data_IF_750594614343
#
_entry.id   IF_750594614343
#
_cell.length_a   1.000
_cell.length_b   1.000
_cell.length_c   1.000
_cell.angle_alpha   90.00
_cell.angle_beta   90.00
_cell.angle_gamma   90.00
#
_symmetry.space_group_name_H-M   'P 1'
#
loop_
_entity.id
_entity.type
_entity.pdbx_description
1 polymer ?
#
# COMPACT_ATOMS: atom_id res chain seq x y z
N UNK A 1 24.81 5.49 -37.76
CA UNK A 1 26.24 5.40 -36.99
C UNK A 1 25.46 5.89 -35.63
N UNK A 2 24.92 4.79 -34.94
CA UNK A 2 24.47 5.24 -33.18
C UNK A 2 24.98 6.06 -32.44
N UNK A 3 24.75 6.93 -31.59
CA UNK A 3 25.05 7.85 -30.61
C UNK A 3 24.75 6.73 -29.49
N UNK A 4 25.97 6.00 -28.97
CA UNK A 4 25.45 5.28 -27.70
C UNK A 4 25.46 7.13 -26.62
N UNK A 5 24.47 7.12 -26.30
CA UNK A 5 24.20 8.16 -24.92
C UNK A 5 24.78 6.72 -23.65
N UNK A 6 26.25 7.33 -23.04
CA UNK A 6 25.92 6.62 -21.69
C UNK A 6 25.51 6.35 -20.89
N UNK A 7 24.45 5.49 -20.14
CA UNK A 7 24.03 5.79 -19.20
C UNK A 7 24.72 6.08 -17.54
N UNK A 8 24.95 7.18 -17.44
CA UNK A 8 25.44 6.86 -16.12
C UNK A 8 25.16 6.27 -15.19
N UNK A 9 25.85 5.37 -14.70
CA UNK A 9 25.75 4.69 -13.58
C UNK A 9 25.87 5.81 -12.54
N UNK A 10 24.86 5.60 -11.51
CA UNK A 10 24.56 6.56 -10.30
C UNK A 10 25.63 6.27 -9.58
N UNK A 11 26.20 7.33 -9.72
CA UNK A 11 27.34 7.35 -8.61
C UNK A 11 26.96 6.77 -7.06
N UNK A 12 27.60 5.66 -6.79
CA UNK A 12 27.30 4.97 -5.58
C UNK A 12 28.48 5.77 -4.60
N UNK A 13 27.96 6.76 -4.32
CA UNK A 13 28.55 7.97 -2.85
C UNK A 13 28.26 6.66 -1.66
N UNK A 14 29.00 6.47 -0.85
CA UNK A 14 29.59 5.58 0.57
C UNK A 14 28.03 5.72 1.01
N UNK A 15 26.86 5.16 1.13
CA UNK A 15 25.28 5.74 1.56
C UNK A 15 25.84 5.00 3.36
N UNK A 16 26.56 4.64 3.60
CA UNK A 16 26.89 4.07 4.86
C UNK A 16 25.98 3.15 5.36
N UNK A 17 24.94 2.49 4.51
CA UNK A 17 23.97 1.47 4.77
C UNK A 17 24.60 0.16 4.61
N UNK A 18 26.04 -0.18 4.39
CA UNK A 18 26.40 -1.03 4.80
C UNK A 18 27.00 -1.69 6.32
N UNK A 19 26.75 -0.34 6.94
CA UNK A 19 26.96 -0.37 8.43
C UNK A 19 25.56 -1.64 9.16
N UNK A 20 24.05 -0.90 7.98
CA UNK A 20 23.22 -2.24 8.56
C UNK A 20 22.96 -3.98 7.82
N UNK A 21 24.02 -3.89 7.39
CA UNK A 21 23.91 -5.16 6.54
C UNK A 21 23.47 -6.76 7.47
N UNK A 22 24.12 -6.45 8.72
CA UNK A 22 24.14 -7.66 9.39
C UNK A 22 23.09 -6.67 10.56
N UNK A 23 22.38 -6.31 10.43
CA UNK A 23 21.92 -5.30 12.13
C UNK A 23 20.29 -6.22 11.91
N UNK A 24 19.90 -7.53 11.39
CA UNK A 24 19.09 -8.39 11.40
C UNK A 24 17.64 -8.24 12.74
N UNK A 25 18.60 -8.31 13.68
CA UNK A 25 17.88 -8.49 15.19
C UNK A 25 18.26 -6.70 15.90
N UNK A 26 18.03 -5.54 15.06
CA UNK A 26 17.67 -4.15 15.51
C UNK A 26 16.39 -3.79 14.83
N UNK A 27 15.74 -3.16 15.76
CA UNK A 27 14.38 -2.35 14.98
C UNK A 27 15.35 -0.80 15.17
N UNK A 28 14.56 0.10 14.22
CA UNK A 28 14.80 1.57 14.63
C UNK A 28 13.99 1.99 15.45
N UNK A 29 14.69 2.86 16.19
CA UNK A 29 14.21 3.40 17.84
C UNK A 29 12.95 4.49 17.13
N UNK A 30 12.73 4.89 15.80
CA UNK A 30 11.18 6.03 15.73
C UNK A 30 11.38 6.28 14.21
N UNK A 31 10.64 6.68 13.71
CA UNK A 31 10.28 6.98 12.40
C UNK A 31 11.22 7.69 11.74
N UNK A 32 11.97 8.80 12.43
CA UNK A 32 12.91 10.04 12.71
C UNK A 32 14.47 8.97 12.47
N UNK A 33 14.50 8.33 13.48
CA UNK A 33 15.72 7.22 12.88
C UNK A 33 16.40 6.88 11.15
N UNK A 34 14.66 5.93 11.12
CA UNK A 34 14.78 5.83 9.72
C UNK A 34 15.23 6.58 8.60
N UNK A 35 14.38 7.87 8.51
CA UNK A 35 14.18 8.60 8.00
C UNK A 35 15.72 9.70 7.93
N UNK A 36 16.40 9.70 8.34
CA UNK A 36 17.81 10.22 8.69
C UNK A 36 18.68 9.10 7.08
N UNK A 37 18.63 8.39 7.34
CA UNK A 37 18.82 7.25 6.04
C UNK A 37 17.97 7.33 4.89
N UNK A 38 16.93 7.40 4.81
CA UNK A 38 16.06 7.37 3.47
C UNK A 38 16.09 8.89 3.24
N UNK A 39 16.57 9.94 3.70
CA UNK A 39 16.63 10.78 2.86
C UNK A 39 18.17 11.31 2.21
N UNK A 40 18.55 10.35 2.09
CA UNK A 40 20.23 10.15 1.53
C UNK A 40 20.40 9.04 0.27
N UNK A 41 19.09 8.55 0.14
CA UNK A 41 18.81 7.91 -0.85
C UNK A 41 17.78 8.19 -2.05
N UNK A 42 16.90 9.31 -1.23
CA UNK A 42 15.56 9.50 -1.78
C UNK A 42 15.75 10.21 -3.04
N UNK A 43 14.54 9.48 -3.62
CA UNK A 43 14.15 10.48 -4.94
C UNK A 43 12.56 11.27 -4.62
N UNK A 44 12.44 12.35 -5.76
CA UNK A 44 11.06 13.00 -5.76
C UNK A 44 9.52 12.30 -5.00
N UNK A 45 9.82 10.84 -6.37
CA UNK A 45 8.72 10.10 -5.75
C UNK A 45 8.46 9.48 -4.27
N UNK A 46 9.67 9.05 -4.13
CA UNK A 46 10.32 8.73 -2.61
C UNK A 46 10.16 9.62 -1.35
N UNK A 47 9.95 10.67 -1.71
CA UNK A 47 10.19 11.54 -0.81
C UNK A 47 8.79 12.29 -0.58
N UNK A 48 7.56 12.25 -1.83
CA UNK A 48 6.23 11.93 -2.09
C UNK A 48 5.64 11.19 -1.13
N UNK A 49 5.95 10.14 -1.20
CA UNK A 49 5.78 8.86 -0.63
C UNK A 49 6.01 9.09 1.12
N UNK A 50 6.88 9.60 1.59
CA UNK A 50 7.34 9.85 2.64
C UNK A 50 6.43 11.19 3.30
N UNK A 51 6.18 12.11 2.85
CA UNK A 51 5.54 13.16 3.41
C UNK A 51 3.98 12.99 3.36
N UNK A 52 3.46 11.76 2.10
CA UNK A 52 1.84 11.68 2.61
C UNK A 52 1.50 10.15 2.62
N UNK A 53 2.26 8.91 3.11
CA UNK A 53 2.08 7.83 3.29
C UNK A 53 0.97 7.49 4.31
N UNK A 54 0.64 8.28 5.24
CA UNK A 54 -0.49 8.46 6.11
C UNK A 54 -1.75 9.14 5.42
N UNK A 55 -1.96 9.84 4.38
CA UNK A 55 -3.11 9.78 3.85
C UNK A 55 -3.81 8.86 3.13
N UNK A 56 -4.85 8.89 3.59
CA UNK A 56 -6.04 7.47 2.48
C UNK A 56 -6.30 8.24 0.57
N UNK A 57 -5.94 9.41 0.81
CA UNK A 57 -5.71 9.22 -0.39
C UNK A 57 -4.56 8.75 -1.61
N UNK A 58 -3.00 8.91 -0.36
CA UNK A 58 -2.13 8.52 -1.93
C UNK A 58 -2.12 7.07 -1.22
N UNK A 59 -2.83 6.50 -0.14
CA UNK A 59 -2.96 5.10 0.19
C UNK A 59 -3.74 4.19 -1.86
N UNK A 60 -4.76 4.87 -1.85
CA UNK A 60 -5.65 4.72 -2.74
C UNK A 60 -5.16 4.61 -3.96
N UNK A 61 -4.34 5.52 -4.23
CA UNK A 61 -3.83 6.51 -5.24
C UNK A 61 -2.87 5.38 -5.92
N UNK A 62 -2.01 4.40 -5.03
CA UNK A 62 -1.10 3.32 -5.42
C UNK A 62 -1.71 2.02 -5.78
N UNK A 63 -2.40 2.58 -5.79
CA UNK A 63 -3.24 1.05 -6.18
C UNK A 63 -3.77 1.32 -7.78
N UNK A 64 -3.47 2.59 -8.42
CA UNK A 64 -3.56 2.76 -9.43
C UNK A 64 -2.69 3.87 -10.39
N UNK A 65 -1.49 3.72 -9.75
CA UNK A 65 -0.32 4.60 -10.27
C UNK A 65 0.88 4.37 -9.58
N UNK A 66 0.72 3.48 -8.39
CA UNK A 66 1.61 2.87 -7.86
C UNK A 66 2.91 1.48 -8.60
N UNK A 67 3.93 1.09 -7.91
CA UNK A 67 4.39 0.04 -8.55
C UNK A 67 3.70 -1.25 -8.79
N UNK A 68 2.26 -1.66 -8.21
CA UNK A 68 1.83 -2.54 -8.59
C UNK A 68 -0.19 -2.56 -9.12
N UNK A 69 -0.45 -1.73 -10.04
CA UNK A 69 -1.15 -1.25 -10.22
C UNK A 69 -2.43 -2.16 -10.72
N UNK A 70 -2.38 -3.48 -10.73
CA UNK A 70 -3.37 -4.20 -11.63
C UNK A 70 -3.96 -4.79 -10.14
N UNK A 71 -4.35 -5.24 -9.12
CA UNK A 71 -5.36 -5.98 -8.45
C UNK A 71 -6.73 -5.47 -8.23
N UNK A 72 -6.40 -3.91 -8.27
CA UNK A 72 -8.22 -3.57 -8.09
C UNK A 72 -8.86 -3.66 -8.93
N UNK A 73 -9.98 -3.61 -8.46
CA UNK A 73 -11.34 -4.08 -9.11
C UNK A 73 -12.70 -3.60 -8.64
N UNK A 74 -13.01 -3.41 -9.90
CA UNK A 74 -14.78 -2.45 -9.46
C UNK A 74 -15.32 -3.47 -8.84
N UNK A 75 -15.90 -3.49 -7.49
CA UNK A 75 -17.02 -4.46 -6.98
C UNK A 75 -18.38 -4.17 -7.37
N UNK A 76 -18.23 -5.18 -8.18
CA UNK A 76 -20.02 -5.39 -8.41
C UNK A 76 -21.25 -6.36 -7.20
N UNK A 77 -20.67 -6.87 -6.33
CA UNK A 77 -20.80 -7.39 -5.10
C UNK A 77 -19.90 -7.46 -4.23
N UNK A 78 -20.45 -7.14 -2.61
CA UNK A 78 -19.72 -7.41 -1.48
C UNK A 78 -19.33 -8.82 -1.18
N UNK A 79 -18.11 -8.95 -0.80
CA UNK A 79 -16.89 -10.19 -0.41
C UNK A 79 -18.04 -10.74 0.35
N UNK A 80 -18.65 -12.11 0.46
CA UNK A 80 -19.71 -12.61 1.38
C UNK A 80 -18.35 -13.31 2.79
N UNK A 81 -17.06 -12.63 2.53
CA UNK A 81 -16.06 -13.13 3.44
C UNK A 81 -15.58 -11.59 4.14
N UNK A 82 -16.20 -10.47 3.63
CA UNK A 82 -15.95 -9.15 4.26
C UNK A 82 -17.43 -8.56 4.96
N UNK A 83 -17.89 -9.21 6.10
CA UNK A 83 -18.91 -8.81 6.85
C UNK A 83 -18.98 -7.17 6.86
N UNK A 84 -19.05 -6.07 6.02
CA UNK A 84 -19.39 -4.87 5.95
C UNK A 84 -20.36 -4.55 6.09
N UNK A 85 -20.93 -3.54 6.62
CA UNK A 85 -22.35 -3.11 6.64
C UNK A 85 -22.08 -1.24 6.49
N UNK A 86 -23.01 -0.88 5.88
CA UNK A 86 -23.76 0.82 5.45
C UNK A 86 -22.85 1.46 6.66
N UNK A 87 -23.65 1.12 7.98
CA UNK A 87 -23.59 2.01 9.39
C UNK A 87 -21.68 1.74 9.61
N UNK A 88 -20.83 0.83 9.39
CA UNK A 88 -19.81 0.84 9.85
C UNK A 88 -18.52 1.69 8.31
N UNK A 89 -19.27 1.97 7.61
CA UNK A 89 -18.56 3.09 6.30
C UNK A 89 -19.29 4.46 6.45
N UNK A 90 -20.54 4.59 6.72
CA UNK A 90 -21.33 5.40 6.91
C UNK A 90 -20.57 6.77 6.83
N UNK A 91 -19.69 7.11 7.51
CA UNK A 91 -18.59 8.60 7.33
C UNK A 91 -18.19 8.90 6.75
N UNK A 92 -17.91 7.91 5.67
CA UNK A 92 -16.90 8.07 4.08
C UNK A 92 -17.61 7.81 2.88
N UNK A 93 -19.02 7.50 2.98
CA UNK A 93 -19.95 7.64 1.94
C UNK A 93 -20.20 9.25 1.88
N UNK A 94 -20.21 9.77 0.65
CA UNK A 94 -20.40 11.29 0.37
C UNK A 94 -22.14 11.57 -0.40
N UNK A 95 -22.46 10.49 -0.48
CA UNK A 95 -23.92 10.83 -1.32
C UNK A 95 -25.13 10.33 -1.06
N UNK A 96 -25.46 9.86 0.51
CA UNK A 96 -26.72 10.28 0.85
C UNK A 96 -26.92 8.83 0.38
N UNK A 97 -26.21 7.60 0.02
CA UNK A 97 -26.42 6.24 0.27
C UNK A 97 -26.37 5.08 0.64
N UNK A 98 -26.53 3.57 0.67
CA UNK A 98 -26.01 2.73 1.25
C UNK A 98 -25.13 2.28 0.50
N UNK A 99 -24.14 1.43 1.44
CA UNK A 99 -23.18 0.58 0.44
C UNK A 99 -23.19 0.01 -1.05
N UNK A 100 -24.56 -0.29 -0.79
CA UNK A 100 -24.54 -1.70 -1.83
C UNK A 100 -25.31 -0.37 -2.73
N UNK A 101 -26.00 0.39 -2.64
CA UNK A 101 -26.31 1.62 -3.44
C UNK A 101 -24.89 1.86 -4.47
N UNK A 102 -24.01 2.07 -3.33
CA UNK A 102 -22.90 2.68 -3.80
C UNK A 102 -22.00 1.20 -4.62
N UNK A 103 -22.68 0.42 -4.26
CA UNK A 103 -21.77 -1.06 -5.18
C UNK A 103 -22.71 -1.32 -6.85
N UNK A 104 -23.59 -1.06 -6.73
CA UNK A 104 -24.44 -0.66 -7.73
C UNK A 104 -24.39 0.16 -8.80
N UNK A 105 -24.12 1.29 -8.52
CA UNK A 105 -23.78 2.64 -9.34
C UNK A 105 -21.94 2.34 -9.24
N UNK A 106 -21.15 1.58 -9.51
CA UNK A 106 -20.51 1.46 -9.60
C UNK A 106 -18.93 2.16 -8.75
N UNK A 107 -19.64 2.83 -7.83
CA UNK A 107 -18.57 3.87 -6.94
C UNK A 107 -17.88 2.89 -5.91
N UNK A 108 -17.77 1.35 -5.74
CA UNK A 108 -17.15 0.80 -5.25
C UNK A 108 -16.41 -0.15 -5.91
N UNK A 109 -14.89 -0.42 -4.86
CA UNK A 109 -13.74 -1.12 -5.47
C UNK A 109 -13.08 -2.46 -4.32
N UNK A 110 -12.49 -3.01 -4.93
CA UNK A 110 -11.90 -4.06 -3.79
C UNK A 110 -10.54 -4.72 -4.32
N UNK A 111 -9.60 -4.51 -3.57
CA UNK A 111 -8.42 -5.65 -3.63
C UNK A 111 -8.19 -6.98 -2.61
N UNK A 112 -8.48 -7.82 -3.34
CA UNK A 112 -8.12 -9.25 -2.39
C UNK A 112 -7.55 -9.71 -2.39
N UNK A 113 -6.35 -10.06 -1.30
CA UNK A 113 -5.09 -10.79 -1.40
C UNK A 113 -5.28 -12.37 -1.18
N UNK A 114 -6.80 -12.79 -1.08
CA UNK A 114 -6.99 -14.06 -0.95
C UNK A 114 -5.79 -15.49 -1.15
N UNK A 115 -4.84 -14.64 -2.37
CA UNK A 115 -3.85 -15.42 -3.12
C UNK A 115 -2.80 -16.01 -2.35
N UNK A 116 -2.25 -14.70 -1.00
CA UNK A 116 -1.37 -15.66 0.42
C UNK A 116 -2.29 -16.15 1.18
N UNK A 117 -3.42 -16.16 1.14
CA UNK A 117 -4.00 -17.45 2.64
C UNK A 117 -3.50 -18.41 2.30
N UNK A 118 -2.97 -19.08 3.31
CA UNK A 118 -2.40 -20.40 3.77
C UNK A 118 -0.63 -20.17 3.28
N UNK A 119 -0.51 -19.38 2.68
CA UNK A 119 1.22 -19.22 2.18
C UNK A 119 2.02 -19.45 3.51
N UNK A 120 2.88 -20.19 3.39
CA UNK A 120 4.18 -20.35 4.54
C UNK A 120 4.49 -19.20 4.72
N UNK A 121 4.59 -18.74 5.66
CA UNK A 121 5.75 -18.13 6.10
C UNK A 121 7.56 -17.89 6.26
N UNK A 122 8.16 -17.23 6.26
CA UNK A 122 9.64 -17.30 6.21
C UNK A 122 9.74 -18.06 7.24
N UNK A 123 10.70 -19.23 7.80
CA UNK A 123 10.98 -19.18 8.80
C UNK A 123 12.54 -19.92 8.98
N UNK A 124 13.50 -18.83 8.03
CA UNK A 124 15.28 -19.55 7.63
C UNK A 124 15.92 -18.58 8.72
N UNK A 125 15.11 -17.34 9.56
CA UNK A 125 15.56 -16.88 10.55
C UNK A 125 15.06 -17.53 11.85
N UNK A 126 15.52 -18.43 12.57
CA UNK A 126 15.11 -18.88 13.89
C UNK A 126 14.95 -17.89 14.90
N UNK A 127 15.36 -16.56 14.69
CA UNK A 127 15.14 -15.80 16.36
C UNK A 127 14.13 -14.67 15.44
N UNK A 128 13.81 -14.87 14.05
CA UNK A 128 13.06 -13.48 14.01
C UNK A 128 11.71 -14.08 13.21
N UNK A 129 10.44 -14.32 14.19
CA UNK A 129 9.25 -14.90 13.40
C UNK A 129 8.51 -13.62 12.32
N UNK A 130 8.48 -14.50 11.34
CA UNK A 130 7.62 -13.36 9.88
C UNK A 130 6.32 -13.74 9.79
N UNK A 131 5.19 -12.57 9.98
CA UNK A 131 3.92 -13.23 9.44
C UNK A 131 3.85 -12.51 8.80
N UNK A 132 2.49 -13.13 7.84
CA UNK A 132 1.77 -12.78 6.20
C UNK A 132 0.28 -12.89 6.36
N UNK A 133 -0.22 -11.61 6.13
CA UNK A 133 -1.56 -11.46 6.16
C UNK A 133 -2.52 -11.85 4.64
N UNK A 134 -3.64 -12.32 4.48
CA UNK A 134 -4.47 -12.07 3.17
C UNK A 134 -5.36 -11.00 3.65
N UNK A 135 -5.14 -10.01 3.18
CA UNK A 135 -6.27 -8.61 3.58
C UNK A 135 -7.02 -8.85 2.47
N UNK A 136 -8.28 -8.09 2.91
CA UNK A 136 -9.11 -7.55 1.92
C UNK A 136 -9.46 -6.15 1.79
N UNK A 137 -9.24 -5.13 0.83
CA UNK A 137 -9.35 -3.84 0.85
C UNK A 137 -10.40 -3.51 0.27
N UNK A 138 -11.50 -2.80 1.12
CA UNK A 138 -12.97 -2.46 0.85
C UNK A 138 -12.74 -0.31 0.04
N UNK A 139 -12.50 0.16 -0.76
CA UNK A 139 -12.63 1.62 -1.62
C UNK A 139 -13.77 1.92 -2.37
N UNK A 140 -13.99 3.46 -1.96
CA UNK A 140 -14.48 3.87 -2.58
C UNK A 140 -13.91 5.49 -3.29
N UNK A 141 -14.90 5.33 -4.58
CA UNK A 141 -14.87 6.24 -5.46
C UNK A 141 -15.79 7.86 -4.98
N UNK A 142 -14.69 8.82 -4.28
CA UNK A 142 -15.95 9.91 -3.62
C UNK A 142 -16.35 10.72 -4.88
N UNK A 143 -16.45 11.59 -4.55
CA UNK A 143 -16.83 13.13 -5.35
C UNK A 143 -15.81 13.46 -6.26
N UNK A 144 -15.00 13.70 -6.04
CA UNK A 144 -13.74 14.54 -6.32
C UNK A 144 -13.47 13.36 -7.38
N UNK A 145 -13.66 12.05 -7.30
CA UNK A 145 -13.35 10.95 -8.40
C UNK A 145 -11.83 10.35 -7.65
N UNK A 146 -11.64 10.29 -6.34
CA UNK A 146 -10.29 10.11 -5.93
C UNK A 146 -10.90 8.82 -5.14
N UNK A 147 -10.32 7.17 -5.91
CA UNK A 147 -10.56 6.53 -4.57
C UNK A 147 -9.90 6.25 -3.39
N UNK A 148 -10.55 6.16 -2.42
CA UNK A 148 -10.13 5.95 -0.70
C UNK A 148 -10.19 4.88 -0.08
N UNK A 149 -9.69 4.57 0.53
CA UNK A 149 -10.02 2.74 1.65
C UNK A 149 -11.28 3.34 2.26
N UNK A 150 -12.02 2.56 2.46
CA UNK A 150 -13.35 2.90 3.59
C UNK A 150 -12.98 1.18 4.20
N UNK A 151 -12.45 0.36 4.14
CA UNK A 151 -12.25 -0.68 5.16
C UNK A 151 -11.29 -1.72 5.16
N UNK A 152 -10.75 -2.03 5.61
CA UNK A 152 -9.38 -3.42 5.83
C UNK A 152 -10.04 -4.73 6.93
N UNK A 153 -9.70 -5.24 6.19
CA UNK A 153 -10.09 -6.76 7.13
C UNK A 153 -9.19 -7.65 6.72
N UNK A 154 -7.97 -7.56 7.44
CA UNK A 154 -6.31 -8.14 7.48
C UNK A 154 -6.48 -9.68 7.64
N UNK A 155 -7.09 -10.47 8.32
CA UNK A 155 -7.25 -12.29 8.24
C UNK A 155 -8.89 -12.27 9.16
#
# INVERSE_FOLDING_TARGET
MQGRRRVSVCRMENLFINRFMHMFQSSWSDFADFEKIFVRISNTISEQVMNHWQEDLMFGYQFLNGCNPVLIQRCTKLPANLPVTTEMVECSLERQLTLEQEVELGNIFVVDFKLLDGIDVNKTDPCTLQFLAAPICLLYKNLANKIVPIAIQVG
#
